data_IF_141832371922
#
_entry.id   IF_141832371922
#
_cell.length_a   1.000
_cell.length_b   1.000
_cell.length_c   1.000
_cell.angle_alpha   90.00
_cell.angle_beta   90.00
_cell.angle_gamma   90.00
#
_symmetry.space_group_name_H-M   'P 1'
#
loop_
_entity.id
_entity.type
_entity.pdbx_description
1 polymer ?
#
# COMPACT_ATOMS: atom_id res chain seq x y z
N UNK A 1 -21.15 -55.68 -25.62
CA UNK A 1 -19.73 -54.02 -25.87
C UNK A 1 -20.58 -52.76 -24.97
N UNK A 2 -20.14 -52.45 -24.00
CA UNK A 2 -20.59 -50.99 -23.46
C UNK A 2 -20.56 -50.34 -24.61
N UNK A 3 -21.47 -49.16 -24.75
CA UNK A 3 -21.49 -48.28 -25.38
C UNK A 3 -20.29 -47.06 -24.60
N UNK A 4 -19.27 -46.92 -25.56
CA UNK A 4 -18.37 -45.82 -25.09
C UNK A 4 -18.89 -44.68 -24.91
N UNK A 5 -19.20 -44.45 -23.84
CA UNK A 5 -19.86 -42.91 -22.91
C UNK A 5 -19.13 -42.05 -23.86
N UNK A 6 -19.22 -40.98 -24.04
CA UNK A 6 -18.45 -39.83 -24.47
C UNK A 6 -17.93 -39.61 -23.42
N UNK A 7 -16.05 -39.32 -23.62
CA UNK A 7 -15.90 -38.67 -22.08
C UNK A 7 -16.21 -37.22 -22.08
N UNK A 8 -16.66 -36.43 -21.13
CA UNK A 8 -17.24 -35.35 -21.28
C UNK A 8 -15.75 -34.15 -20.97
N UNK A 9 -15.38 -33.43 -21.92
CA UNK A 9 -14.15 -32.41 -22.08
C UNK A 9 -14.11 -31.16 -21.35
N UNK A 10 -13.12 -30.63 -21.20
CA UNK A 10 -13.18 -29.32 -20.54
C UNK A 10 -14.19 -28.10 -20.58
N UNK A 11 -13.94 -28.34 -22.46
CA UNK A 11 -15.41 -26.86 -22.57
C UNK A 11 -16.63 -27.27 -22.49
N UNK A 12 -17.10 -29.00 -22.43
CA UNK A 12 -18.13 -28.55 -21.84
C UNK A 12 -18.53 -28.38 -20.51
N UNK A 13 -17.52 -28.78 -19.53
CA UNK A 13 -17.59 -28.23 -17.95
C UNK A 13 -17.33 -26.63 -17.68
N UNK A 14 -16.91 -26.37 -18.12
CA UNK A 14 -16.85 -25.14 -18.66
C UNK A 14 -18.27 -24.44 -18.70
N UNK A 15 -18.76 -25.24 -20.14
CA UNK A 15 -20.49 -24.63 -20.28
C UNK A 15 -21.42 -25.10 -18.88
N UNK A 16 -21.14 -26.48 -18.14
CA UNK A 16 -21.96 -26.94 -17.28
C UNK A 16 -22.01 -25.62 -16.20
N UNK A 17 -20.55 -25.15 -15.89
CA UNK A 17 -20.81 -24.77 -14.61
C UNK A 17 -21.00 -23.15 -14.76
N UNK A 18 -20.99 -22.60 -16.08
CA UNK A 18 -21.73 -20.94 -16.01
C UNK A 18 -23.23 -21.59 -16.47
N UNK A 19 -23.58 -22.23 -16.64
CA UNK A 19 -25.00 -22.47 -17.70
C UNK A 19 -26.09 -23.34 -16.56
N UNK A 20 -25.15 -23.75 -15.55
CA UNK A 20 -25.96 -25.19 -14.42
C UNK A 20 -25.27 -25.29 -13.27
N UNK A 21 -24.21 -24.43 -13.11
CA UNK A 21 -23.46 -24.15 -11.65
C UNK A 21 -24.32 -23.35 -10.75
N UNK A 22 -24.15 -23.58 -9.29
CA UNK A 22 -25.06 -22.90 -8.00
C UNK A 22 -23.98 -21.62 -7.83
N UNK A 23 -24.78 -20.59 -8.28
CA UNK A 23 -23.82 -19.12 -8.05
C UNK A 23 -23.56 -18.64 -9.38
N UNK A 24 -24.00 -19.29 -10.72
CA UNK A 24 -24.44 -18.31 -11.81
C UNK A 24 -24.61 -17.42 -11.69
N UNK A 25 -25.56 -16.61 -11.02
CA UNK A 25 -26.30 -15.53 -11.40
C UNK A 25 -25.76 -14.51 -11.56
N UNK A 26 -24.45 -14.52 -10.69
CA UNK A 26 -23.16 -13.28 -10.28
C UNK A 26 -22.69 -13.05 -11.64
N UNK A 27 -22.80 -13.96 -12.93
CA UNK A 27 -22.28 -13.70 -14.42
C UNK A 27 -22.66 -13.35 -15.35
N UNK A 28 -24.09 -13.63 -14.95
CA UNK A 28 -25.80 -13.79 -16.07
C UNK A 28 -26.86 -13.78 -15.32
N UNK A 29 -27.83 -12.74 -15.66
CA UNK A 29 -29.66 -13.32 -15.27
C UNK A 29 -30.13 -13.87 -16.64
N UNK A 30 -29.10 -13.93 -17.80
CA UNK A 30 -30.19 -14.81 -18.79
C UNK A 30 -29.21 -15.69 -19.38
N UNK A 31 -29.67 -16.61 -20.29
CA UNK A 31 -28.93 -17.69 -20.79
C UNK A 31 -27.82 -17.47 -21.61
N UNK A 32 -28.10 -15.87 -22.73
CA UNK A 32 -27.31 -15.44 -23.26
C UNK A 32 -25.73 -14.82 -22.66
N UNK A 33 -26.50 -14.55 -21.90
CA UNK A 33 -24.83 -13.74 -20.58
C UNK A 33 -24.58 -15.40 -20.26
N UNK A 34 -24.82 -16.35 -19.80
CA UNK A 34 -24.17 -17.45 -19.43
C UNK A 34 -23.32 -17.93 -20.56
N UNK A 35 -24.00 -17.60 -21.53
CA UNK A 35 -23.44 -18.74 -22.70
C UNK A 35 -21.77 -17.66 -23.50
N UNK A 36 -22.44 -16.55 -23.16
CA UNK A 36 -21.18 -15.45 -23.83
C UNK A 36 -20.24 -15.59 -22.31
N UNK A 37 -20.50 -15.77 -21.01
CA UNK A 37 -19.46 -16.18 -20.23
C UNK A 37 -18.30 -17.81 -20.10
N UNK A 38 -19.49 -18.74 -20.31
CA UNK A 38 -19.12 -19.97 -20.68
C UNK A 38 -17.99 -19.49 -21.58
N UNK A 39 -18.08 -19.25 -22.97
CA UNK A 39 -17.47 -18.87 -24.25
C UNK A 39 -16.21 -18.13 -23.73
N UNK A 40 -16.50 -16.87 -22.83
CA UNK A 40 -15.22 -16.19 -22.44
C UNK A 40 -14.10 -16.88 -21.82
N UNK A 41 -14.38 -18.15 -20.99
CA UNK A 41 -14.06 -18.84 -20.11
C UNK A 41 -12.79 -19.75 -20.96
N UNK A 42 -13.55 -20.28 -21.75
CA UNK A 42 -13.32 -21.47 -23.10
C UNK A 42 -12.10 -20.57 -23.85
N UNK A 43 -12.39 -18.99 -24.00
CA UNK A 43 -11.09 -18.47 -24.70
C UNK A 43 -10.15 -17.62 -24.05
N UNK A 44 -10.21 -17.91 -22.58
CA UNK A 44 -9.08 -17.62 -21.71
C UNK A 44 -8.07 -18.61 -21.62
N UNK A 45 -8.47 -19.86 -21.54
CA UNK A 45 -7.83 -21.33 -21.32
C UNK A 45 -7.43 -21.43 -22.75
N UNK A 46 -8.09 -20.98 -23.80
CA UNK A 46 -6.93 -21.04 -24.99
C UNK A 46 -5.74 -20.03 -25.13
N UNK A 47 -6.12 -19.21 -24.68
CA UNK A 47 -4.89 -17.82 -24.60
C UNK A 47 -4.22 -17.64 -23.63
N UNK A 48 -4.22 -18.55 -22.29
CA UNK A 48 -3.74 -18.02 -21.08
C UNK A 48 -3.41 -19.49 -20.23
N UNK A 49 -3.92 -20.02 -20.47
CA UNK A 49 -3.45 -21.42 -19.75
C UNK A 49 -2.06 -22.27 -19.71
N UNK A 50 -1.58 -22.30 -18.44
CA UNK A 50 0.08 -22.29 -18.66
C UNK A 50 1.18 -20.97 -18.38
N UNK A 51 0.67 -19.94 -19.14
CA UNK A 51 1.12 -18.58 -19.02
C UNK A 51 2.36 -18.50 -20.54
N UNK A 52 2.38 -17.74 -20.98
CA UNK A 52 3.25 -17.66 -22.07
C UNK A 52 5.02 -16.95 -22.12
N UNK A 53 5.75 -17.26 -22.53
CA UNK A 53 6.00 -17.95 -23.83
C UNK A 53 6.41 -19.19 -24.71
N UNK A 54 6.82 -20.42 -23.56
CA UNK A 54 7.70 -21.33 -24.22
C UNK A 54 7.17 -22.51 -24.06
N UNK A 55 5.59 -22.27 -24.14
CA UNK A 55 4.21 -23.53 -24.09
C UNK A 55 3.82 -23.92 -25.49
N UNK A 56 4.12 -25.00 -26.01
CA UNK A 56 4.21 -25.16 -27.28
C UNK A 56 2.35 -24.82 -27.76
N UNK A 57 1.92 -24.36 -28.95
CA UNK A 57 0.65 -24.32 -28.76
C UNK A 57 0.10 -25.41 -29.18
N UNK A 58 0.59 -26.10 -29.22
CA UNK A 58 0.05 -27.56 -29.03
C UNK A 58 -0.98 -28.25 -28.48
N UNK A 59 0.01 -27.67 -27.01
CA UNK A 59 -0.97 -27.41 -25.31
C UNK A 59 -1.67 -26.38 -24.80
N UNK A 60 -1.86 -25.71 -25.83
CA UNK A 60 -3.03 -24.60 -25.73
C UNK A 60 -4.01 -24.66 -26.69
N UNK A 61 -3.88 -25.32 -27.78
CA UNK A 61 -5.16 -25.53 -28.50
C UNK A 61 -5.84 -27.32 -28.29
N UNK A 62 -5.03 -28.33 -27.81
CA UNK A 62 -6.05 -29.52 -27.11
C UNK A 62 -6.00 -29.20 -25.15
N UNK A 63 -5.93 -28.22 -24.81
CA UNK A 63 -6.45 -28.05 -23.03
C UNK A 63 -8.38 -28.10 -22.81
N UNK A 64 -9.03 -28.08 -24.07
CA UNK A 64 -10.68 -27.56 -24.04
C UNK A 64 -10.86 -28.93 -23.98
N UNK A 65 -10.09 -30.11 -25.17
CA UNK A 65 -10.47 -31.22 -25.41
C UNK A 65 -10.35 -32.06 -24.31
N UNK A 66 -8.82 -31.97 -23.27
CA UNK A 66 -9.11 -32.45 -22.69
C UNK A 66 -9.85 -33.27 -21.51
N UNK A 67 -10.07 -34.66 -21.41
CA UNK A 67 -11.70 -35.40 -20.68
C UNK A 67 -11.24 -34.73 -19.46
N UNK A 68 -12.54 -35.13 -18.60
CA UNK A 68 -12.46 -35.20 -17.23
C UNK A 68 -11.35 -36.23 -16.42
N UNK A 69 -11.20 -37.27 -16.99
CA UNK A 69 -10.50 -38.38 -16.64
C UNK A 69 -8.99 -38.04 -16.56
N UNK A 70 -8.63 -37.25 -17.61
CA UNK A 70 -7.46 -36.78 -18.00
C UNK A 70 -7.11 -35.48 -16.68
N UNK A 71 -7.75 -34.64 -16.57
CA UNK A 71 -8.17 -33.39 -15.27
C UNK A 71 -8.04 -34.31 -14.04
N UNK A 72 -8.45 -35.43 -13.53
CA UNK A 72 -8.64 -35.83 -12.50
C UNK A 72 -7.41 -36.66 -12.10
N UNK A 73 -6.86 -37.17 -13.11
CA UNK A 73 -5.62 -37.39 -13.01
C UNK A 73 -4.42 -37.13 -12.91
N UNK A 74 -4.44 -35.50 -13.23
CA UNK A 74 -3.83 -34.26 -13.44
C UNK A 74 -4.19 -32.65 -12.61
N UNK A 75 -4.92 -33.03 -11.20
CA UNK A 75 -5.49 -32.06 -10.71
C UNK A 75 -4.16 -30.81 -10.62
N UNK A 76 -3.24 -31.33 -10.00
CA UNK A 76 -2.28 -30.68 -9.35
C UNK A 76 -1.68 -29.39 -10.54
N UNK A 77 -1.13 -30.17 -11.82
CA UNK A 77 -0.91 -29.66 -12.69
C UNK A 77 -2.21 -28.63 -13.56
N UNK A 78 -3.09 -29.02 -13.27
CA UNK A 78 -4.10 -27.90 -13.54
C UNK A 78 -4.29 -27.16 -12.84
N UNK A 79 -4.47 -27.11 -11.81
CA UNK A 79 -4.52 -26.46 -10.52
C UNK A 79 -3.17 -25.22 -11.23
N UNK A 80 -1.70 -25.68 -11.28
CA UNK A 80 -0.73 -24.82 -10.78
C UNK A 80 -0.75 -24.20 -12.89
N UNK A 81 -0.83 -24.92 -14.00
CA UNK A 81 -1.29 -24.03 -15.38
C UNK A 81 -2.59 -23.21 -15.37
N UNK A 82 -3.81 -22.89 -14.61
CA UNK A 82 -4.67 -22.10 -14.20
C UNK A 82 -3.89 -21.02 -13.65
N UNK A 83 -3.37 -20.95 -12.48
CA UNK A 83 -2.34 -20.31 -11.64
C UNK A 83 -1.34 -19.62 -12.49
N UNK A 84 -0.80 -19.97 -13.37
CA UNK A 84 0.38 -19.37 -14.06
C UNK A 84 -0.42 -18.28 -15.04
N UNK A 85 -1.67 -19.18 -15.91
CA UNK A 85 -2.59 -18.29 -16.27
C UNK A 85 -3.17 -16.97 -16.02
N UNK A 86 -3.14 -16.96 -14.97
CA UNK A 86 -3.79 -15.51 -14.06
C UNK A 86 -2.90 -14.73 -14.22
N UNK A 87 -1.42 -15.25 -13.47
CA UNK A 87 -0.69 -14.35 -13.59
C UNK A 87 -0.37 -13.76 -15.17
N UNK A 88 0.12 -14.44 -16.18
CA UNK A 88 0.15 -13.76 -17.34
C UNK A 88 -0.92 -12.86 -17.95
N UNK A 89 -2.15 -13.06 -17.75
CA UNK A 89 -3.34 -12.47 -18.01
C UNK A 89 -2.73 -10.81 -17.77
N UNK A 90 -3.44 -9.86 -18.57
CA UNK A 90 -2.86 -8.49 -18.81
C UNK A 90 -4.13 -7.51 -18.32
N UNK A 91 -5.46 -8.15 -18.28
CA UNK A 91 -6.08 -7.81 -17.74
C UNK A 91 -6.86 -7.71 -16.71
N UNK A 92 -7.73 -6.90 -15.95
CA UNK A 92 -8.53 -7.45 -14.90
C UNK A 92 -8.51 -9.09 -14.02
N UNK A 93 -7.29 -9.37 -13.70
CA UNK A 93 -6.97 -10.34 -12.69
C UNK A 93 -7.87 -11.14 -11.51
N UNK A 94 -8.35 -10.49 -10.78
CA UNK A 94 -9.87 -10.03 -9.82
C UNK A 94 -10.48 -10.76 -10.31
N UNK A 95 -11.88 -10.07 -11.63
CA UNK A 95 -12.66 -10.76 -12.13
C UNK A 95 -12.22 -12.10 -12.74
N UNK A 96 -11.28 -12.19 -13.52
CA UNK A 96 -10.54 -13.46 -13.98
C UNK A 96 -10.49 -14.79 -12.91
N UNK A 97 -10.13 -14.59 -12.02
CA UNK A 97 -9.74 -15.51 -10.75
C UNK A 97 -11.19 -15.56 -9.87
N UNK A 98 -11.86 -14.88 -10.09
CA UNK A 98 -13.00 -15.05 -9.39
C UNK A 98 -14.36 -16.16 -10.17
N UNK A 99 -13.69 -15.72 -11.60
CA UNK A 99 -14.95 -16.27 -12.50
C UNK A 99 -14.08 -18.00 -12.87
N UNK A 100 -12.77 -18.14 -12.36
CA UNK A 100 -12.26 -19.61 -12.51
C UNK A 100 -11.93 -20.53 -10.85
N UNK A 101 -12.32 -19.44 -10.08
CA UNK A 101 -12.45 -19.89 -8.41
C UNK A 101 -13.83 -20.42 -8.80
N UNK A 102 -14.96 -19.77 -9.66
CA UNK A 102 -16.55 -20.71 -9.67
C UNK A 102 -16.18 -21.30 -10.36
N UNK A 103 -15.58 -21.73 -11.51
CA UNK A 103 -15.20 -22.85 -12.24
C UNK A 103 -14.96 -24.41 -11.09
N UNK A 104 -13.88 -23.81 -10.52
CA UNK A 104 -13.04 -25.00 -9.88
C UNK A 104 -13.72 -25.25 -8.60
N UNK A 105 -14.50 -24.60 -7.73
CA UNK A 105 -15.47 -24.76 -6.99
C UNK A 105 -16.50 -26.40 -7.52
N UNK A 106 -17.67 -25.67 -8.77
CA UNK A 106 -18.26 -25.99 -9.52
C UNK A 106 -17.43 -27.86 -9.89
N UNK A 107 -16.30 -27.67 -10.19
CA UNK A 107 -15.51 -29.08 -10.76
C UNK A 107 -15.41 -29.91 -9.34
N UNK A 108 -15.00 -29.21 -8.38
CA UNK A 108 -14.73 -29.91 -7.10
C UNK A 108 -15.97 -30.63 -6.46
N UNK A 109 -16.92 -30.04 -6.51
CA UNK A 109 -18.50 -30.25 -5.80
C UNK A 109 -19.52 -31.35 -6.80
N UNK A 110 -19.25 -30.84 -8.29
CA UNK A 110 -20.00 -31.70 -8.99
C UNK A 110 -19.55 -33.32 -9.54
N UNK A 111 -17.94 -33.29 -9.45
CA UNK A 111 -17.35 -34.19 -10.24
C UNK A 111 -16.58 -34.32 -9.54
N UNK A 112 -16.62 -34.03 -7.73
CA UNK A 112 -15.41 -34.83 -6.75
C UNK A 112 -14.05 -34.81 -7.65
N UNK A 113 -13.80 -33.64 -7.88
CA UNK A 113 -12.04 -32.95 -8.15
C UNK A 113 -11.57 -32.77 -6.80
N UNK A 114 -10.55 -32.48 -6.46
CA UNK A 114 -9.79 -31.86 -5.21
C UNK A 114 -8.68 -30.80 -6.30
N UNK A 115 -8.88 -30.08 -6.45
CA UNK A 115 -8.55 -29.03 -7.59
C UNK A 115 -8.25 -27.81 -6.02
N UNK A 116 -7.10 -27.86 -5.87
CA UNK A 116 -6.76 -26.20 -5.26
C UNK A 116 -7.35 -24.70 -5.29
N UNK A 117 -8.38 -24.16 -4.65
CA UNK A 117 -8.73 -22.77 -4.71
C UNK A 117 -8.23 -21.45 -4.54
N UNK A 118 -6.89 -22.23 -2.77
CA UNK A 118 -6.81 -21.15 -2.31
C UNK A 118 -6.33 -19.94 -3.36
N UNK A 119 -5.61 -20.76 -4.61
CA UNK A 119 -4.34 -19.71 -5.06
C UNK A 119 -5.33 -18.50 -5.41
N UNK A 120 -6.41 -18.91 -5.89
CA UNK A 120 -7.35 -17.46 -6.30
C UNK A 120 -7.93 -16.43 -5.57
N UNK A 121 -7.71 -16.61 -4.20
CA UNK A 121 -7.69 -15.31 -3.03
C UNK A 121 -6.06 -14.64 -3.32
N UNK A 122 -5.01 -14.79 -3.43
CA UNK A 122 -3.94 -14.24 -3.99
C UNK A 122 -4.50 -12.97 -5.04
N UNK A 123 -4.98 -13.34 -6.16
CA UNK A 123 -5.78 -12.57 -6.95
C UNK A 123 -7.05 -11.65 -6.79
N UNK A 124 -7.43 -12.10 -5.44
CA UNK A 124 -8.78 -10.89 -4.73
C UNK A 124 -8.14 -9.90 -4.15
N UNK A 125 -6.61 -9.60 -4.24
CA UNK A 125 -6.60 -7.96 -4.46
C UNK A 125 -6.80 -6.86 -5.61
N UNK A 126 -7.86 -6.28 -5.36
CA UNK A 126 -8.22 -5.86 -6.40
C UNK A 126 -7.72 -4.07 -6.74
N UNK A 127 -7.10 -3.42 -5.51
CA UNK A 127 -6.03 -2.01 -5.50
C UNK A 127 -4.73 -2.23 -6.01
N UNK A 128 -4.57 -1.97 -6.85
CA UNK A 128 -3.15 -1.32 -7.61
C UNK A 128 -2.07 -0.51 -6.18
N UNK A 129 -3.36 -0.08 -6.09
CA UNK A 129 -2.84 1.41 -4.80
C UNK A 129 -2.84 0.52 -3.28
N UNK A 130 -3.40 -0.18 -2.79
CA UNK A 130 -2.97 -0.52 -1.49
C UNK A 130 -1.44 -2.07 -1.95
N UNK A 131 -1.72 -2.41 -3.48
CA UNK A 131 -0.31 -3.08 -2.88
C UNK A 131 0.78 -2.20 -3.68
N UNK A 132 0.69 -0.83 -3.72
CA UNK A 132 1.85 -0.26 -3.85
C UNK A 132 1.74 0.28 -2.34
N UNK A 133 1.11 0.62 -1.49
CA UNK A 133 1.30 1.00 0.01
C UNK A 133 1.90 -0.11 0.80
N UNK A 134 2.02 -1.57 0.56
CA UNK A 134 2.27 -2.85 1.10
C UNK A 134 3.68 -2.52 0.78
N UNK A 135 3.84 -2.98 -0.68
CA UNK A 135 5.02 -2.85 -1.13
C UNK A 135 6.10 -1.91 -0.76
N UNK A 136 5.48 -0.91 -0.48
CA UNK A 136 6.38 0.24 0.05
C UNK A 136 6.54 0.40 1.60
N UNK A 137 5.65 -0.06 2.48
CA UNK A 137 6.11 -0.54 3.58
C UNK A 137 6.85 -1.90 3.62
N UNK A 138 7.15 -2.62 2.43
CA UNK A 138 7.97 -3.79 2.71
C UNK A 138 9.35 -3.43 2.66
N UNK A 139 9.53 -2.10 1.35
CA UNK A 139 10.94 -1.53 1.61
C UNK A 139 11.51 -0.90 2.68
N UNK A 140 10.62 -0.51 4.21
CA UNK A 140 11.48 -0.20 5.13
C UNK A 140 12.32 -1.00 5.68
N UNK A 141 12.63 -1.80 5.66
CA UNK A 141 13.92 -2.79 6.26
C UNK A 141 14.59 -3.81 5.36
N UNK A 142 15.58 -4.02 5.81
CA UNK A 142 16.20 -5.29 4.70
C UNK A 142 16.42 -4.90 3.67
N UNK A 143 17.93 -5.38 3.02
CA UNK A 143 18.10 -5.76 1.66
C UNK A 143 17.16 -6.68 0.93
N UNK A 144 16.84 -6.28 0.00
CA UNK A 144 15.63 -7.07 -0.92
C UNK A 144 15.72 -6.84 -1.90
N UNK A 145 16.23 -8.50 -3.14
CA UNK A 145 16.24 -8.60 -4.44
C UNK A 145 14.60 -8.57 -5.27
N UNK A 146 14.53 -8.56 -6.27
CA UNK A 146 13.05 -8.17 -6.55
C UNK A 146 12.38 -9.44 -7.09
N UNK A 147 13.26 -10.60 -7.10
CA UNK A 147 12.70 -12.12 -7.27
C UNK A 147 11.50 -11.98 -5.71
N UNK A 148 12.44 -11.79 -4.85
CA UNK A 148 12.67 -11.83 -3.49
C UNK A 148 11.11 -10.97 -3.11
N UNK A 149 10.31 -9.65 -3.56
CA UNK A 149 9.72 -8.70 -3.56
C UNK A 149 7.96 -9.00 -4.10
N UNK A 150 8.70 -10.16 -5.76
CA UNK A 150 7.55 -10.73 -6.72
C UNK A 150 6.96 -11.70 -5.55
N UNK A 151 7.81 -12.14 -5.31
CA UNK A 151 7.32 -13.64 -4.65
C UNK A 151 6.36 -13.36 -3.95
N UNK A 152 6.73 -12.34 -2.63
CA UNK A 152 6.10 -12.16 -1.35
C UNK A 152 4.29 -11.35 -1.95
N UNK A 153 4.77 -10.43 -3.39
CA UNK A 153 3.41 -9.91 -3.42
C UNK A 153 2.37 -11.01 -4.52
N UNK A 154 3.31 -12.07 -4.86
CA UNK A 154 2.39 -12.80 -5.85
C UNK A 154 2.10 -12.40 -7.25
N UNK A 155 3.11 -11.63 -7.58
CA UNK A 155 3.28 -10.80 -9.02
C UNK A 155 4.37 -11.20 -9.78
N UNK A 156 4.35 -10.58 -10.87
CA UNK A 156 5.22 -11.17 -11.67
C UNK A 156 6.78 -9.93 -11.66
N UNK A 157 7.98 -10.13 -11.94
CA UNK A 157 9.24 -9.24 -12.08
C UNK A 157 8.68 -7.46 -13.08
N UNK A 158 8.00 -8.32 -14.12
CA UNK A 158 7.81 -6.89 -15.04
C UNK A 158 6.52 -6.32 -14.16
N UNK A 159 5.41 -6.31 -13.48
CA UNK A 159 4.56 -6.06 -12.90
C UNK A 159 5.17 -5.11 -11.76
N UNK A 160 6.23 -5.77 -10.55
CA UNK A 160 6.89 -5.31 -9.91
C UNK A 160 7.89 -4.12 -10.55
N UNK A 161 8.50 -4.14 -11.67
CA UNK A 161 9.23 -3.45 -12.31
C UNK A 161 8.07 -2.02 -12.37
N UNK A 162 7.17 -1.74 -12.77
CA UNK A 162 6.39 -0.89 -13.09
C UNK A 162 5.78 -0.54 -12.09
N UNK A 163 5.80 -1.21 -10.92
CA UNK A 163 5.23 -0.74 -9.52
C UNK A 163 6.72 0.31 -8.73
N UNK A 164 7.31 -0.37 -8.92
CA UNK A 164 9.01 0.40 -8.64
C UNK A 164 8.70 1.87 -9.07
N UNK A 165 8.34 1.91 -10.38
CA UNK A 165 8.33 3.18 -11.14
C UNK A 165 7.36 3.73 -10.96
N UNK A 166 6.35 3.19 -10.23
CA UNK A 166 5.01 4.45 -10.13
C UNK A 166 5.60 4.77 -8.91
N UNK A 167 6.01 3.66 -7.92
CA UNK A 167 6.45 4.51 -6.38
C UNK A 167 7.62 6.05 -6.51
N UNK A 168 8.44 5.51 -7.26
CA UNK A 168 9.23 6.52 -7.80
C UNK A 168 8.78 7.78 -8.61
N UNK A 169 7.86 7.74 -9.72
CA UNK A 169 7.25 8.57 -10.11
C UNK A 169 5.86 9.46 -9.02
N UNK A 170 6.22 8.65 -7.89
CA UNK A 170 4.47 9.15 -7.31
C UNK A 170 3.59 8.91 -7.97
N UNK A 171 2.21 8.11 -6.75
CA UNK A 171 1.09 7.83 -7.18
C UNK A 171 -0.39 8.89 -6.01
N UNK A 172 -1.01 8.56 -6.22
CA UNK A 172 -2.12 9.50 -5.06
C UNK A 172 -2.99 8.64 -4.82
N UNK A 173 -2.94 8.37 -2.96
CA UNK A 173 -4.02 7.51 -2.57
C UNK A 173 -4.52 8.63 -1.45
N UNK A 174 -5.93 8.57 -1.31
CA UNK A 174 -6.84 9.38 -0.46
C UNK A 174 -6.22 10.53 -0.59
N UNK A 175 -5.98 11.12 -1.95
CA UNK A 175 -5.75 12.60 -2.55
C UNK A 175 -4.81 12.72 -1.49
N UNK A 176 -3.57 11.96 -1.37
CA UNK A 176 -2.44 12.45 -0.93
C UNK A 176 -1.41 12.14 -1.67
N UNK A 177 -0.53 12.56 -2.32
CA UNK A 177 0.68 12.36 -3.20
C UNK A 177 1.13 11.66 -2.63
N UNK A 178 2.01 10.14 -3.44
CA UNK A 178 3.15 9.47 -1.86
C UNK A 178 4.04 9.71 -3.47
N UNK A 179 5.22 9.73 -2.73
CA UNK A 179 6.00 9.29 -3.73
C UNK A 179 7.80 9.41 -3.26
N UNK A 180 8.30 7.95 -3.23
CA UNK A 180 9.67 8.15 -2.82
C UNK A 180 10.57 8.59 -3.60
N UNK A 181 11.09 9.68 -2.39
CA UNK A 181 12.66 10.31 -3.10
C UNK A 181 13.95 9.56 -2.78
N UNK A 182 14.81 9.78 -3.85
CA UNK A 182 16.11 9.28 -4.32
C UNK A 182 15.96 8.15 -4.87
N UNK A 183 17.02 7.71 -5.09
CA UNK A 183 17.99 6.54 -6.06
C UNK A 183 17.30 5.43 -5.22
N UNK A 184 16.50 4.40 -5.58
CA UNK A 184 16.38 3.08 -5.26
C UNK A 184 17.52 2.06 -5.47
N UNK A 185 18.64 2.04 -4.51
CA UNK A 185 19.52 1.54 -4.79
C UNK A 185 20.02 0.15 -5.32
N UNK A 186 20.59 0.06 -6.57
CA UNK A 186 20.49 -1.06 -7.63
C UNK A 186 20.73 -2.66 -6.68
N UNK A 187 20.16 -3.41 -6.55
CA UNK A 187 20.31 -4.70 -5.78
C UNK A 187 19.62 -4.61 -4.54
N UNK A 188 19.31 -3.40 -4.01
CA UNK A 188 19.07 -3.82 -2.25
C UNK A 188 17.30 -3.04 -2.15
N UNK A 189 17.07 -2.03 -3.13
CA UNK A 189 15.96 -1.55 -3.07
C UNK A 189 15.71 -0.61 -2.02
N UNK A 190 16.11 -0.39 -1.21
CA UNK A 190 15.92 1.19 0.01
C UNK A 190 16.08 2.15 -0.41
N UNK A 191 15.50 2.84 0.18
CA UNK A 191 15.28 4.19 0.34
C UNK A 191 15.57 5.35 1.14
N UNK A 192 15.85 6.99 1.18
CA UNK A 192 16.24 7.20 2.79
C UNK A 192 15.37 7.83 3.24
N UNK A 193 14.25 8.14 3.09
CA UNK A 193 13.14 8.46 3.73
C UNK A 193 11.92 7.71 3.73
N UNK A 194 12.27 6.64 5.01
CA UNK A 194 10.43 5.87 4.91
C UNK A 194 9.58 6.05 5.25
N UNK A 195 8.38 6.55 4.34
CA UNK A 195 7.16 6.92 4.13
C UNK A 195 6.04 5.26 4.65
N UNK A 196 5.89 5.77 5.90
CA UNK A 196 5.10 5.25 6.87
C UNK A 196 3.20 5.42 6.35
N UNK A 197 2.83 4.97 5.68
CA UNK A 197 0.96 5.27 5.26
C UNK A 197 0.27 4.56 6.90
N UNK A 198 -0.65 5.87 7.76
CA UNK A 198 -1.23 5.14 8.92
C UNK A 198 -2.65 5.89 8.29
N UNK A 199 -3.34 4.79 8.67
CA UNK A 199 -5.06 5.04 8.29
C UNK A 199 -5.63 4.68 9.45
N UNK A 200 -6.73 5.81 9.97
CA UNK A 200 -7.47 5.60 11.18
C UNK A 200 -8.61 5.80 10.53
N UNK A 201 -9.83 4.68 11.42
CA UNK A 201 -10.83 5.18 11.20
C UNK A 201 -11.27 5.76 12.33
N UNK A 202 -11.62 7.03 12.96
CA UNK A 202 -12.01 8.00 13.92
C UNK A 202 -13.18 8.34 14.22
N UNK A 203 -13.57 8.34 15.39
CA UNK A 203 -14.84 8.31 15.54
C UNK A 203 -15.26 10.33 15.78
N UNK A 204 -15.94 11.24 15.84
CA UNK A 204 -16.09 12.69 16.27
C UNK A 204 -14.86 13.44 17.39
N UNK A 205 -15.25 12.33 18.52
CA UNK A 205 -14.23 13.21 19.83
C UNK A 205 -12.57 12.83 19.43
N UNK A 206 -12.68 11.91 18.35
CA UNK A 206 -11.12 11.53 18.02
C UNK A 206 -10.73 12.46 17.29
N UNK A 207 -11.47 12.69 16.24
CA UNK A 207 -11.12 14.01 14.97
C UNK A 207 -10.80 15.09 16.03
N UNK A 208 -11.51 15.44 16.71
CA UNK A 208 -11.16 16.96 17.23
C UNK A 208 -10.07 16.62 18.44
N UNK A 209 -9.80 16.32 19.39
CA UNK A 209 -8.62 15.80 19.69
C UNK A 209 -7.40 15.44 18.55
N UNK A 210 -7.46 15.04 17.71
CA UNK A 210 -6.45 15.39 16.46
C UNK A 210 -6.43 16.05 15.76
N UNK A 211 -7.65 16.81 15.72
CA UNK A 211 -7.02 18.33 14.97
C UNK A 211 -6.59 18.93 15.80
N UNK A 212 -8.13 20.01 16.57
CA UNK A 212 -7.45 21.33 17.33
C UNK A 212 -7.14 20.92 18.41
N UNK A 213 -7.37 19.39 19.09
CA UNK A 213 -6.13 18.87 20.55
C UNK A 213 -4.84 19.43 20.21
N UNK A 214 -4.12 18.40 19.10
CA UNK A 214 -2.85 18.41 18.63
C UNK A 214 -2.35 19.79 18.54
N UNK A 215 -3.70 21.06 17.72
CA UNK A 215 -2.91 22.68 17.71
C UNK A 215 -2.31 22.90 18.86
N UNK A 216 -3.49 23.13 19.72
CA UNK A 216 -3.63 23.60 21.19
C UNK A 216 -2.31 22.88 22.07
N UNK A 217 -2.26 21.56 22.24
CA UNK A 217 -1.22 21.13 23.34
C UNK A 217 0.45 21.17 22.75
N UNK A 218 -0.15 21.57 21.61
CA UNK A 218 1.63 21.84 20.52
C UNK A 218 2.04 23.29 20.86
N UNK A 219 1.60 24.01 20.99
CA UNK A 219 1.75 25.68 20.98
C UNK A 219 2.91 25.52 21.77
N UNK A 220 3.95 26.89 21.47
CA UNK A 220 5.10 27.31 22.16
C UNK A 220 5.69 25.89 22.50
N UNK A 221 5.91 24.50 21.52
CA UNK A 221 6.50 23.37 21.62
C UNK A 221 7.81 23.12 20.54
N UNK A 222 8.66 22.38 21.25
CA UNK A 222 9.44 22.17 20.15
C UNK A 222 8.94 20.73 18.76
N UNK A 223 7.24 20.43 19.11
CA UNK A 223 6.42 19.85 18.08
C UNK A 223 5.71 20.69 17.63
N UNK A 224 5.36 22.28 18.06
CA UNK A 224 4.75 22.69 17.18
C UNK A 224 4.16 22.55 16.01
N UNK A 225 5.19 22.90 15.61
CA UNK A 225 5.56 22.55 13.56
C UNK A 225 4.78 21.26 13.08
N UNK A 226 5.44 20.33 13.54
CA UNK A 226 5.30 18.71 13.32
C UNK A 226 3.97 18.29 13.21
N UNK A 227 3.62 18.65 14.64
CA UNK A 227 2.13 18.16 14.72
C UNK A 227 1.18 19.13 14.64
N UNK A 228 1.66 20.30 14.73
CA UNK A 228 0.45 21.55 13.50
C UNK A 228 0.52 21.42 12.47
N UNK A 229 1.31 20.65 11.29
CA UNK A 229 1.04 20.19 10.05
C UNK A 229 0.40 18.51 9.45
N UNK A 230 0.66 17.32 11.21
CA UNK A 230 -0.20 16.60 11.32
C UNK A 230 -1.57 17.22 11.07
N UNK A 231 -2.05 17.78 12.32
CA UNK A 231 -3.35 18.29 12.09
C UNK A 231 -4.04 18.76 10.96
N UNK A 232 -3.11 19.91 10.39
CA UNK A 232 -3.55 20.23 9.06
C UNK A 232 -3.95 19.40 7.98
N UNK A 233 -2.97 18.37 7.60
CA UNK A 233 -3.47 17.21 7.21
C UNK A 233 -4.44 16.30 7.22
N UNK A 234 -4.80 16.38 8.41
CA UNK A 234 -6.12 15.39 8.99
C UNK A 234 -7.21 16.39 8.95
N UNK A 235 -7.15 17.47 9.13
CA UNK A 235 -8.13 18.65 8.99
C UNK A 235 -8.40 18.24 7.05
N UNK A 236 -7.69 18.41 6.29
CA UNK A 236 -7.92 18.50 4.73
C UNK A 236 -8.57 17.03 4.35
N UNK A 237 -8.38 15.89 5.43
CA UNK A 237 -8.94 15.01 4.71
C UNK A 237 -10.51 14.67 5.43
N UNK A 238 -11.13 15.48 6.30
CA UNK A 238 -12.27 15.81 6.93
C UNK A 238 -13.73 15.97 5.82
N UNK A 239 -14.55 15.40 5.77
CA UNK A 239 -15.63 16.00 4.99
C UNK A 239 -16.20 17.12 5.66
N UNK A 240 -17.14 17.91 5.34
CA UNK A 240 -17.63 19.34 5.19
C UNK A 240 -18.35 19.39 6.84
N UNK A 241 -19.02 18.10 6.77
CA UNK A 241 -19.69 18.15 8.19
C UNK A 241 -18.71 17.83 9.02
N UNK A 242 -17.59 17.21 9.20
CA UNK A 242 -16.41 17.23 10.33
C UNK A 242 -15.81 18.06 10.37
N UNK A 243 -15.42 19.12 9.17
CA UNK A 243 -14.81 20.48 9.37
C UNK A 243 -15.65 21.28 10.23
N UNK A 244 -17.20 21.15 10.20
CA UNK A 244 -18.18 22.37 10.77
C UNK A 244 -17.83 22.07 12.30
N UNK A 245 -18.00 20.50 12.35
CA UNK A 245 -18.31 20.45 13.92
C UNK A 245 -16.84 20.99 14.46
N UNK A 246 -15.54 20.91 14.02
CA UNK A 246 -14.88 21.82 14.22
C UNK A 246 -14.60 23.22 14.43
N UNK A 247 -14.52 23.31 13.78
CA UNK A 247 -15.10 25.64 12.93
C UNK A 247 -15.81 25.80 13.95
N UNK A 248 -16.89 25.20 14.26
CA UNK A 248 -18.34 25.69 15.39
C UNK A 248 -17.64 25.80 16.74
N UNK A 249 -16.40 25.25 17.06
CA UNK A 249 -15.58 25.14 18.75
C UNK A 249 -15.10 26.44 18.70
N UNK A 250 -15.45 27.32 20.23
CA UNK A 250 -15.10 28.06 20.26
C UNK A 250 -13.47 28.34 20.24
N UNK A 251 -12.23 27.56 20.58
CA UNK A 251 -10.80 27.78 20.49
C UNK A 251 -10.79 27.27 19.06
N UNK A 252 -11.53 27.02 18.25
CA UNK A 252 -11.20 27.18 17.04
C UNK A 252 -11.06 28.14 15.86
N UNK A 253 -11.34 29.70 16.96
CA UNK A 253 -11.33 31.17 16.52
C UNK A 253 -9.70 31.05 16.66
N UNK A 254 -9.00 30.50 17.29
CA UNK A 254 -7.53 31.49 17.70
C UNK A 254 -6.69 29.73 16.81
N UNK A 255 -7.05 29.34 16.06
CA UNK A 255 -6.35 28.33 15.46
C UNK A 255 -6.63 28.52 13.59
N UNK A 256 -5.25 28.28 13.40
CA UNK A 256 -5.19 28.61 11.38
C UNK A 256 -5.23 26.89 11.25
N UNK A 257 -5.81 26.48 10.45
CA UNK A 257 -5.40 25.37 9.46
C UNK A 257 -5.19 25.64 8.36
N UNK A 258 -3.89 25.32 8.08
CA UNK A 258 -3.47 25.80 6.72
C UNK A 258 -3.87 24.90 5.51
N UNK A 259 -4.14 25.61 4.50
CA UNK A 259 -4.64 24.69 2.75
C UNK A 259 -3.14 23.95 2.61
N UNK A 260 -2.35 23.55 2.79
CA UNK A 260 -0.90 23.16 1.91
C UNK A 260 -1.35 21.50 1.00
N UNK A 261 -0.45 21.44 -0.35
CA UNK A 261 -1.00 20.68 -0.50
C UNK A 261 -0.33 19.31 0.22
N UNK A 262 -1.32 18.33 0.34
CA UNK A 262 -1.16 16.99 0.69
C UNK A 262 -0.42 15.88 0.14
N UNK A 263 0.82 16.35 0.47
CA UNK A 263 2.00 15.45 -0.33
C UNK A 263 3.03 15.02 1.03
N UNK A 264 3.63 13.93 1.05
CA UNK A 264 4.88 13.36 1.69
C UNK A 264 6.06 14.01 1.54
N UNK A 265 6.69 14.74 2.84
CA UNK A 265 7.53 15.38 2.63
C UNK A 265 8.66 14.83 3.43
N UNK A 266 10.24 14.43 2.35
CA UNK A 266 11.24 13.31 3.42
C UNK A 266 11.39 14.27 4.44
N UNK A 267 12.16 13.60 5.23
CA UNK A 267 13.12 14.30 6.16
C UNK A 267 13.92 15.53 6.06
N UNK A 268 14.66 15.71 4.83
CA UNK A 268 15.54 16.23 4.14
C UNK A 268 14.13 17.95 3.63
N UNK A 269 13.28 17.41 3.07
CA UNK A 269 12.18 18.74 2.77
C UNK A 269 11.78 19.23 4.01
N UNK A 270 12.04 18.59 4.53
CA UNK A 270 10.97 19.16 6.14
C UNK A 270 12.17 19.71 6.62
N UNK A 271 13.32 19.65 6.51
CA UNK A 271 14.76 20.62 8.13
C UNK A 271 14.68 21.80 6.72
N UNK A 272 14.48 21.87 5.51
CA UNK A 272 14.80 22.98 4.61
C UNK A 272 12.78 23.82 4.33
N UNK A 273 11.77 23.24 4.94
CA UNK A 273 10.52 23.99 5.05
C UNK A 273 10.34 24.85 6.19
N UNK A 274 10.94 24.63 7.40
CA UNK A 274 11.04 25.15 8.60
C UNK A 274 12.14 25.68 9.09
N UNK A 275 11.80 26.72 10.08
CA UNK A 275 13.08 27.80 10.76
C UNK A 275 13.61 26.97 12.03
N UNK A 276 12.92 25.78 12.11
CA UNK A 276 13.47 25.60 13.30
C UNK A 276 12.55 23.74 13.69
N UNK A 277 12.97 22.77 13.19
CA UNK A 277 12.62 21.54 12.79
C UNK A 277 13.25 20.32 13.94
N UNK A 278 12.98 20.86 15.02
CA UNK A 278 13.07 20.19 15.90
C UNK A 278 13.20 18.66 16.01
N UNK A 279 12.34 18.39 15.98
CA UNK A 279 11.58 16.97 15.91
C UNK A 279 13.08 15.43 15.17
N UNK A 280 13.23 16.90 13.54
CA UNK A 280 14.13 15.75 12.87
C UNK A 280 15.42 15.62 13.51
N UNK A 281 15.84 16.93 14.06
CA UNK A 281 17.57 16.75 15.08
C UNK A 281 17.30 15.92 15.95
N UNK A 282 16.10 15.87 16.88
CA UNK A 282 16.05 15.26 17.88
C UNK A 282 15.78 13.16 17.90
N UNK A 283 14.91 13.32 16.31
CA UNK A 283 15.01 12.04 16.19
C UNK A 283 16.56 11.71 15.65
N UNK A 284 16.84 12.31 14.61
CA UNK A 284 17.96 11.48 13.62
C UNK A 284 19.37 11.93 14.52
N UNK A 285 19.28 12.36 16.11
CA UNK A 285 20.59 12.45 16.86
C UNK A 285 21.78 12.70 15.74
N UNK A 286 22.00 13.77 14.80
CA UNK A 286 22.64 14.29 13.75
C UNK A 286 23.43 15.21 14.73
N UNK A 287 24.60 15.82 14.35
CA UNK A 287 25.58 17.23 15.20
C UNK A 287 24.58 17.66 14.22
N UNK A 288 24.13 18.97 14.89
CA UNK A 288 24.15 20.20 14.08
C UNK A 288 24.98 21.26 14.79
N UNK A 289 24.94 23.07 14.15
CA UNK A 289 25.25 24.16 14.94
C UNK A 289 23.69 25.04 15.83
N UNK A 290 23.79 24.81 16.64
CA UNK A 290 22.12 25.59 17.06
C UNK A 290 23.17 26.99 17.59
N UNK A 291 21.92 28.36 17.09
CA UNK A 291 22.49 29.70 17.77
C UNK A 291 21.23 29.85 18.46
N UNK A 292 21.30 30.78 19.33
CA UNK A 292 20.74 31.34 20.60
C UNK A 292 21.14 32.63 21.26
N UNK A 293 20.29 32.91 21.88
CA UNK A 293 20.18 33.94 22.49
C UNK A 293 20.51 33.99 24.23
N UNK A 294 21.84 34.46 24.74
CA UNK A 294 21.91 34.38 25.94
C UNK A 294 22.72 35.61 26.65
N UNK A 295 21.20 36.57 27.45
CA UNK A 295 21.83 37.36 27.52
C UNK A 295 21.61 38.52 26.68
N UNK A 296 20.74 38.84 25.48
CA UNK A 296 20.56 39.07 24.14
C UNK A 296 21.99 38.92 23.23
N UNK A 297 23.03 38.21 24.02
CA UNK A 297 24.13 38.00 23.12
C UNK A 297 24.03 36.79 22.29
N UNK A 298 24.00 36.45 20.58
CA UNK A 298 23.97 35.66 19.81
C UNK A 298 25.24 34.77 20.11
N UNK A 299 25.13 33.41 20.61
CA UNK A 299 25.91 32.36 21.06
C UNK A 299 25.90 31.00 20.21
N UNK A 300 26.83 30.30 19.78
CA UNK A 300 26.51 29.16 18.56
C UNK A 300 26.79 27.97 19.77
N UNK A 301 26.06 26.74 19.63
CA UNK A 301 27.03 25.59 20.09
C UNK A 301 27.18 24.59 19.33
N UNK A 302 27.85 23.73 19.28
CA UNK A 302 27.70 22.55 18.24
C UNK A 302 27.40 21.15 18.81
N UNK A 303 26.55 20.28 18.69
CA UNK A 303 25.98 19.06 19.27
C UNK A 303 25.32 18.79 18.63
N UNK A 304 24.43 17.45 19.47
CA UNK A 304 23.22 16.87 19.24
C UNK A 304 22.17 17.31 19.85
N UNK A 305 21.18 17.62 19.48
CA UNK A 305 19.46 17.56 20.24
C UNK A 305 19.01 16.59 20.94
N UNK A 306 18.59 16.55 22.32
CA UNK A 306 17.50 15.90 22.79
C UNK A 306 16.61 16.44 23.54
N UNK A 307 15.41 16.07 23.65
CA UNK A 307 14.65 15.99 24.83
C UNK A 307 14.97 16.58 26.42
N UNK A 308 14.76 18.34 26.89
CA UNK A 308 15.23 18.81 27.74
C UNK A 308 14.63 17.65 28.77
N UNK A 309 15.71 17.52 30.09
CA UNK A 309 15.14 17.21 31.32
C UNK A 309 13.58 17.29 31.95
N UNK A 310 12.92 16.49 32.51
CA UNK A 310 11.54 16.35 32.75
C UNK A 310 11.22 17.38 33.53
N UNK A 311 12.06 18.63 34.45
CA UNK A 311 11.74 19.28 35.39
C UNK A 311 12.43 20.84 34.32
N UNK A 312 12.84 20.67 33.28
CA UNK A 312 13.40 22.00 32.62
C UNK A 312 12.51 22.40 31.76
N UNK A 313 11.17 22.17 31.33
CA UNK A 313 10.27 22.36 30.25
C UNK A 313 10.66 21.68 29.20
N UNK A 314 10.55 20.16 29.65
CA UNK A 314 10.84 19.48 28.52
C UNK A 314 10.16 19.63 27.19
N UNK A 315 9.31 20.68 26.67
CA UNK A 315 8.46 20.43 25.11
C UNK A 315 9.33 22.02 25.15
N UNK A 316 9.65 22.55 26.06
CA UNK A 316 9.84 24.09 25.64
C UNK A 316 11.48 24.89 26.11
N UNK A 317 11.84 23.93 25.80
CA UNK A 317 13.65 23.04 25.61
C UNK A 317 14.14 22.67 25.20
N UNK A 318 15.13 22.07 24.69
CA UNK A 318 15.78 21.48 24.23
C UNK A 318 17.11 21.35 24.72
N UNK A 319 17.81 20.26 24.91
CA UNK A 319 19.18 19.65 25.49
C UNK A 319 20.28 19.42 24.38
N UNK A 320 21.19 20.24 24.26
CA UNK A 320 22.43 20.39 23.34
C UNK A 320 23.40 19.41 24.34
N UNK A 321 23.75 18.27 23.57
CA UNK A 321 24.90 17.41 24.11
C UNK A 321 25.99 17.57 23.42
N UNK A 322 27.36 18.31 23.89
CA UNK A 322 28.34 19.09 23.20
C UNK A 322 29.79 17.89 23.66
N UNK A 323 30.52 18.30 23.21
CA UNK A 323 32.16 17.84 24.13
C UNK A 323 32.24 18.63 25.11
N UNK A 324 31.77 19.93 25.61
CA UNK A 324 32.07 20.64 26.80
C UNK A 324 30.95 20.04 27.76
N UNK A 325 29.48 19.46 27.27
CA UNK A 325 28.64 18.94 28.69
C UNK A 325 27.69 19.27 27.68
N UNK A 326 26.57 19.24 28.48
CA UNK A 326 24.68 19.51 28.47
C UNK A 326 24.14 20.84 28.27
N UNK A 327 23.95 21.69 27.52
CA UNK A 327 23.38 22.64 27.64
C UNK A 327 21.68 22.93 27.53
N UNK A 328 20.81 23.04 27.93
CA UNK A 328 19.53 23.37 28.19
C UNK A 328 19.70 25.27 27.50
N UNK A 329 18.57 25.42 26.32
CA UNK A 329 18.34 26.29 25.91
C UNK A 329 16.87 26.43 25.67
N UNK A 330 15.72 27.35 25.94
CA UNK A 330 14.76 27.50 25.67
C UNK A 330 14.22 27.89 24.49
N UNK A 331 13.46 27.03 23.93
CA UNK A 331 12.75 27.27 22.38
C UNK A 331 12.41 29.07 21.70
N UNK A 332 12.19 29.77 22.62
CA UNK A 332 12.40 31.29 22.08
C UNK A 332 13.62 31.72 21.69
N UNK A 333 14.62 31.09 22.81
CA UNK A 333 16.17 31.90 22.57
C UNK A 333 16.67 31.30 21.18
N UNK A 334 16.20 30.14 20.47
CA UNK A 334 16.80 29.62 19.72
C UNK A 334 16.51 30.86 18.38
N UNK A 335 17.78 30.94 17.24
CA UNK A 335 18.06 31.89 16.56
C UNK A 335 17.54 31.16 15.13
N UNK A 336 18.57 29.56 15.24
CA UNK A 336 18.43 28.62 14.22
C UNK A 336 19.36 27.52 14.30
N UNK A 337 19.07 26.38 13.67
CA UNK A 337 19.35 25.27 13.95
C UNK A 337 19.69 24.99 12.73
N UNK A 338 21.25 24.40 11.99
CA UNK A 338 21.86 24.00 11.17
C UNK A 338 22.88 22.67 10.91
#
# INVERSE_FOLDING_TARGET
>A
MPVNGAEITLKELISDAFLKGAGRDRFGRNRRELESEANNMAAWFQNYYGGTEDGSEEKRLNILDTSLREIRANQGEFTAEIENGIRSHPGAKVKQAAKLGFLIDHLNRKYDLECDVSFVDKFKQEDRSIRLLEILKYLHSGSKTREEIAAKFDISERLLSEDLKTLRKGFEFMGTKIQISGELKRKVNTYESPIHPVFLALNSAEIYALTLGLKLLTENTIFQQTLGRVSDLIYLQLSDFARELIDSQPEAKEIEFKGEERKFLSSLQMVGSYDRPFSQYIKSQRVCLVKYFLNEEEKTVKGTLHLAPKNSGRFQSICVQSAEGSLIIPIDDIAGIY
#
